data_IF_760475146609
#
_entry.id   IF_760475146609
#
_cell.length_a   1.000
_cell.length_b   1.000
_cell.length_c   1.000
_cell.angle_alpha   90.00
_cell.angle_beta   90.00
_cell.angle_gamma   90.00
#
_symmetry.space_group_name_H-M   'P 1'
#
loop_
_entity.id
_entity.type
_entity.pdbx_description
1 polymer ?
#
# COMPACT_ATOMS: atom_id res chain seq x y z
N UNK A 1 37.81 72.10 28.72
CA UNK A 1 36.76 73.79 28.75
C UNK A 1 35.39 73.07 28.43
N UNK A 2 34.40 74.01 28.68
CA UNK A 2 33.64 74.43 28.71
C UNK A 2 33.09 74.31 27.07
N UNK A 3 31.01 74.28 26.60
CA UNK A 3 30.21 74.44 27.37
C UNK A 3 28.86 74.35 26.20
N UNK A 4 28.28 73.36 26.82
CA UNK A 4 26.70 73.96 26.80
C UNK A 4 26.01 74.96 26.12
N UNK A 5 24.71 74.38 25.41
CA UNK A 5 23.33 75.07 25.46
C UNK A 5 23.31 75.83 23.52
N UNK A 6 22.56 75.84 23.36
CA UNK A 6 20.99 75.48 23.32
C UNK A 6 19.98 76.30 22.23
N UNK A 7 18.80 75.36 21.94
CA UNK A 7 17.73 75.85 21.19
C UNK A 7 17.75 76.61 19.76
N UNK A 8 16.75 76.78 19.01
CA UNK A 8 15.33 76.64 18.33
C UNK A 8 15.20 75.74 17.48
N UNK A 9 13.96 74.87 17.51
CA UNK A 9 12.25 75.18 17.19
C UNK A 9 11.96 75.68 16.07
N UNK A 10 11.73 75.34 14.85
CA UNK A 10 10.47 75.92 14.20
C UNK A 10 9.69 74.66 13.07
N UNK A 11 8.71 74.09 13.15
CA UNK A 11 7.81 73.82 12.30
C UNK A 11 7.72 72.92 10.95
N UNK A 12 6.97 71.90 11.06
CA UNK A 12 6.02 71.32 10.29
C UNK A 12 6.60 71.63 8.50
N UNK A 13 6.52 69.58 8.40
CA UNK A 13 5.44 69.82 7.00
C UNK A 13 5.11 67.94 7.26
N UNK A 14 3.77 67.41 7.34
CA UNK A 14 3.26 66.26 7.82
C UNK A 14 3.84 65.21 6.01
N UNK A 15 4.67 64.41 5.99
CA UNK A 15 4.68 63.52 5.13
C UNK A 15 4.20 61.93 5.76
N UNK A 16 3.64 61.67 6.35
CA UNK A 16 3.35 59.97 6.86
C UNK A 16 3.09 59.39 5.08
N UNK A 17 4.24 58.70 5.05
CA UNK A 17 4.06 57.90 3.66
C UNK A 17 3.91 56.57 4.50
N UNK A 18 2.83 56.00 4.81
CA UNK A 18 1.80 54.84 5.04
C UNK A 18 2.47 54.35 3.86
N UNK A 19 3.01 53.58 3.61
CA UNK A 19 3.91 52.20 2.44
C UNK A 19 2.90 51.17 3.33
N UNK A 20 1.66 51.30 2.43
CA UNK A 20 0.93 49.73 3.33
C UNK A 20 1.39 48.98 2.19
N UNK A 21 2.06 48.05 2.39
CA UNK A 21 2.61 46.66 2.20
C UNK A 21 1.24 46.08 1.83
N UNK A 22 0.54 46.14 0.71
CA UNK A 22 -0.26 44.97 0.34
C UNK A 22 0.07 43.76 -0.22
N UNK A 23 0.34 43.30 1.26
CA UNK A 23 0.48 41.88 1.67
C UNK A 23 -0.39 40.88 -0.41
N UNK A 24 0.27 40.14 -0.77
CA UNK A 24 -0.53 39.66 -1.80
C UNK A 24 -1.51 38.81 -0.77
N UNK A 25 -2.59 38.72 -1.11
CA UNK A 25 -3.86 37.83 -0.56
C UNK A 25 -3.33 36.57 -1.46
N UNK A 26 -2.52 35.46 -0.53
CA UNK A 26 -2.76 34.28 -1.27
C UNK A 26 -3.94 33.76 -1.48
N UNK A 27 -4.48 33.85 -2.10
CA UNK A 27 -5.77 33.04 -2.95
C UNK A 27 -5.25 31.81 -2.57
N UNK A 28 -5.89 31.16 -1.22
CA UNK A 28 -6.25 29.80 -1.28
C UNK A 28 -6.34 29.23 -2.39
N UNK A 29 -5.46 28.49 -3.26
CA UNK A 29 -6.29 27.96 -4.84
C UNK A 29 -7.12 27.45 -4.21
N UNK A 30 -8.25 27.33 -3.88
CA UNK A 30 -9.56 26.37 -3.76
C UNK A 30 -8.48 24.43 -3.87
N UNK A 31 -8.60 23.91 -2.79
CA UNK A 31 -8.14 22.38 -2.53
C UNK A 31 -8.52 22.03 -3.89
N UNK A 32 -7.88 21.12 -4.87
CA UNK A 32 -8.84 20.26 -5.99
C UNK A 32 -9.47 19.05 -4.68
N UNK A 33 -11.17 19.65 -4.64
CA UNK A 33 -12.31 18.39 -4.02
C UNK A 33 -12.68 17.97 -5.51
N UNK A 34 -11.41 16.73 -5.32
CA UNK A 34 -11.71 15.91 -6.95
C UNK A 34 -10.77 14.52 -7.30
N UNK A 35 -9.76 14.80 -6.34
CA UNK A 35 -9.37 13.44 -6.75
C UNK A 35 -10.31 12.13 -7.03
N UNK A 36 -10.12 11.82 -8.25
CA UNK A 36 -10.26 10.28 -8.30
C UNK A 36 -10.17 9.67 -8.49
N UNK A 37 -9.74 8.39 -7.63
CA UNK A 37 -8.97 6.92 -7.72
C UNK A 37 -9.04 6.71 -9.42
N UNK A 38 -8.37 6.15 -9.76
CA UNK A 38 -7.81 5.57 -11.36
C UNK A 38 -8.72 4.60 -11.42
N UNK A 39 -9.78 4.63 -11.87
CA UNK A 39 -11.09 3.95 -12.14
C UNK A 39 -10.86 2.61 -13.60
N UNK A 40 -9.64 2.50 -13.76
CA UNK A 40 -9.03 1.79 -14.70
C UNK A 40 -9.82 0.02 -14.55
N UNK A 41 -11.24 -0.04 -15.62
CA UNK A 41 -12.14 -1.12 -15.13
C UNK A 41 -12.91 -1.30 -14.94
N UNK A 42 -13.50 -0.10 -14.31
CA UNK A 42 -15.06 -0.12 -13.59
C UNK A 42 -15.74 -0.07 -14.62
N UNK A 43 -16.96 -0.37 -14.63
CA UNK A 43 -18.11 -0.39 -15.01
C UNK A 43 -18.41 1.15 -14.72
N UNK A 44 -19.14 2.38 -15.93
CA UNK A 44 -20.25 3.43 -15.79
C UNK A 44 -20.54 3.59 -14.69
N UNK A 45 -20.64 3.98 -13.58
CA UNK A 45 -21.76 4.34 -12.44
C UNK A 45 -21.24 4.26 -11.33
N UNK A 46 -19.71 3.55 -10.87
CA UNK A 46 -19.32 2.93 -9.52
C UNK A 46 -18.83 4.22 -9.00
N UNK A 47 -19.57 5.54 -8.90
CA UNK A 47 -19.14 6.28 -8.51
C UNK A 47 -18.69 6.36 -6.74
N UNK A 48 -17.67 6.73 -6.04
CA UNK A 48 -17.08 6.74 -4.57
C UNK A 48 -18.36 7.18 -4.15
N UNK A 49 -18.55 6.62 -2.63
CA UNK A 49 -19.67 7.72 -1.72
C UNK A 49 -19.62 8.66 -1.62
N UNK A 50 -20.71 9.71 -2.34
CA UNK A 50 -21.12 11.27 -2.24
C UNK A 50 -21.16 11.50 -0.82
N UNK A 51 -19.98 12.05 -0.24
CA UNK A 51 -20.52 13.09 1.44
C UNK A 51 -21.26 14.16 1.26
N UNK A 52 -22.78 14.29 1.50
CA UNK A 52 -23.93 14.75 1.54
C UNK A 52 -23.28 16.28 2.13
N UNK A 53 -23.39 17.32 1.94
CA UNK A 53 -23.19 18.56 2.30
C UNK A 53 -23.32 18.90 3.87
N UNK A 54 -24.38 18.32 4.48
CA UNK A 54 -24.85 18.53 5.83
C UNK A 54 -23.48 17.80 6.44
N UNK A 55 -22.87 16.43 5.91
CA UNK A 55 -21.72 15.99 6.62
C UNK A 55 -20.88 16.59 6.81
N UNK A 56 -20.13 17.15 5.34
CA UNK A 56 -19.07 18.45 5.00
C UNK A 56 -19.16 19.43 6.02
N UNK A 57 -20.71 20.05 6.18
CA UNK A 57 -20.33 21.15 6.62
C UNK A 57 -19.96 21.19 8.31
N UNK A 58 -20.72 19.44 8.96
CA UNK A 58 -20.57 19.25 10.31
C UNK A 58 -18.84 18.61 10.87
N UNK A 59 -18.19 18.30 10.01
CA UNK A 59 -16.84 17.96 9.85
C UNK A 59 -16.58 18.58 9.94
N UNK A 60 -16.68 20.07 8.80
CA UNK A 60 -15.60 21.15 8.95
C UNK A 60 -16.12 22.37 9.78
N UNK A 61 -17.16 22.36 10.49
CA UNK A 61 -17.25 22.53 12.20
C UNK A 61 -16.85 22.90 13.42
N UNK A 62 -16.42 21.13 13.20
CA UNK A 62 -15.75 20.13 14.06
C UNK A 62 -13.95 20.56 14.21
N UNK A 63 -13.50 20.80 12.71
CA UNK A 63 -12.19 20.87 12.56
C UNK A 63 -11.75 22.24 12.70
N UNK A 64 -12.68 23.61 12.82
CA UNK A 64 -12.34 24.75 12.95
C UNK A 64 -12.86 25.13 14.39
N UNK A 65 -12.96 24.09 15.29
CA UNK A 65 -13.15 24.65 16.96
C UNK A 65 -11.81 24.27 17.50
N UNK A 66 -11.24 24.82 18.53
CA UNK A 66 -10.57 24.60 19.32
C UNK A 66 -10.61 23.29 20.60
N UNK A 67 -12.44 23.28 20.26
CA UNK A 67 -12.96 22.15 21.49
C UNK A 67 -13.06 20.52 21.00
N UNK A 68 -12.90 19.49 21.03
CA UNK A 68 -13.44 18.59 20.91
C UNK A 68 -15.13 18.25 20.76
N UNK A 69 -15.51 18.57 19.89
CA UNK A 69 -17.20 18.71 19.95
C UNK A 69 -17.83 17.46 20.11
N UNK A 70 -16.32 16.69 19.48
CA UNK A 70 -17.23 15.18 19.32
C UNK A 70 -16.92 14.28 20.59
N UNK A 71 -15.85 14.31 21.43
CA UNK A 71 -15.62 13.75 22.49
C UNK A 71 -16.61 14.35 23.84
N UNK A 72 -16.86 15.56 23.74
CA UNK A 72 -18.00 15.85 24.53
C UNK A 72 -19.44 15.34 24.30
N UNK A 73 -19.66 15.03 23.30
CA UNK A 73 -21.32 14.98 22.86
C UNK A 73 -20.95 13.61 23.35
N UNK A 74 -19.84 12.89 23.32
CA UNK A 74 -20.38 11.36 23.77
C UNK A 74 -19.99 11.32 25.42
N UNK A 75 -19.38 12.33 25.73
CA UNK A 75 -19.15 12.27 27.97
C UNK A 75 -21.04 12.70 27.90
N UNK A 76 -21.29 13.56 27.24
CA UNK A 76 -22.82 14.27 27.86
C UNK A 76 -23.64 13.22 27.51
N UNK A 77 -23.28 12.22 26.62
CA UNK A 77 -24.69 11.38 26.00
C UNK A 77 -25.19 10.23 27.31
N UNK A 78 -26.55 10.51 27.27
CA UNK A 78 -27.20 9.19 28.38
C UNK A 78 -26.42 8.01 27.85
N UNK A 79 -25.76 7.62 29.21
CA UNK A 79 -25.26 6.04 29.56
C UNK A 79 -23.65 6.07 28.58
N UNK A 80 -22.92 6.99 28.18
CA UNK A 80 -21.47 7.34 27.93
C UNK A 80 -21.33 7.09 26.55
N UNK A 81 -19.85 7.45 26.61
CA UNK A 81 -19.25 7.11 25.31
C UNK A 81 -19.66 5.63 25.05
N UNK A 82 -20.49 5.16 24.01
CA UNK A 82 -20.72 3.84 23.64
C UNK A 82 -20.12 3.67 22.02
N UNK A 83 -19.77 2.37 21.63
CA UNK A 83 -19.21 1.85 20.16
C UNK A 83 -20.57 2.50 19.44
N UNK A 84 -22.38 2.60 19.69
CA UNK A 84 -23.14 2.48 18.53
C UNK A 84 -23.28 4.30 18.55
N UNK A 85 -22.71 4.93 19.75
CA UNK A 85 -23.19 6.24 19.74
C UNK A 85 -22.22 6.93 18.83
N UNK A 86 -20.59 6.38 18.55
CA UNK A 86 -19.81 6.73 17.54
C UNK A 86 -19.73 6.34 16.32
N UNK A 87 -19.69 5.27 15.61
CA UNK A 87 -19.87 4.37 14.49
C UNK A 87 -19.63 5.12 13.73
N UNK A 88 -21.10 6.23 13.46
CA UNK A 88 -21.44 6.86 12.64
C UNK A 88 -21.44 8.65 12.79
N UNK A 89 -20.00 9.32 13.49
CA UNK A 89 -20.00 10.32 13.34
C UNK A 89 -19.06 10.51 12.30
N UNK A 90 -18.04 9.93 11.65
CA UNK A 90 -16.70 9.99 10.40
C UNK A 90 -17.76 9.05 9.64
N UNK A 91 -17.74 8.96 8.42
CA UNK A 91 -17.96 8.10 7.36
C UNK A 91 -16.99 7.81 6.97
N UNK A 92 -16.42 5.82 6.99
CA UNK A 92 -15.61 5.11 6.83
C UNK A 92 -14.57 5.86 5.77
N UNK A 93 -13.53 6.18 6.04
CA UNK A 93 -12.46 6.68 5.35
C UNK A 93 -11.65 6.05 3.99
N UNK A 94 -12.09 5.92 3.06
CA UNK A 94 -11.47 4.10 2.16
C UNK A 94 -10.26 4.99 1.44
N UNK A 95 -10.36 6.37 1.18
CA UNK A 95 -9.06 7.08 0.76
C UNK A 95 -7.88 7.68 1.36
N UNK A 96 -6.71 7.50 1.40
CA UNK A 96 -5.71 8.41 1.72
C UNK A 96 -5.05 9.08 0.65
N UNK A 97 -4.66 9.81 1.32
CA UNK A 97 -4.69 11.16 0.00
C UNK A 97 -3.00 11.42 0.64
N UNK A 98 -2.28 11.95 -0.57
CA UNK A 98 -0.73 12.25 -0.29
C UNK A 98 -0.99 13.35 0.31
N UNK A 99 0.07 13.85 1.21
CA UNK A 99 0.93 15.43 1.33
C UNK A 99 0.82 16.23 0.22
N UNK A 100 0.06 17.77 0.40
CA UNK A 100 -0.74 18.84 -0.22
C UNK A 100 0.31 19.29 -1.50
N UNK A 101 1.31 19.16 -0.56
CA UNK A 101 2.96 19.71 -1.56
C UNK A 101 2.88 18.25 -3.30
N UNK A 102 2.25 17.12 -2.49
CA UNK A 102 2.74 16.14 -3.46
C UNK A 102 1.55 16.13 -4.81
N UNK A 103 0.42 16.45 -3.78
CA UNK A 103 -0.77 16.25 -4.48
C UNK A 103 -1.19 14.92 -4.53
N UNK A 104 -2.28 14.32 -4.92
CA UNK A 104 -2.89 12.91 -5.48
C UNK A 104 -3.26 11.99 -4.68
N UNK A 105 -3.25 10.71 -4.46
CA UNK A 105 -3.31 9.43 -3.44
C UNK A 105 -2.26 9.46 -3.11
N UNK A 106 -1.97 8.53 -1.91
CA UNK A 106 -0.80 7.74 -1.57
C UNK A 106 -0.52 5.78 -2.09
N UNK A 107 -1.52 5.97 -2.45
CA UNK A 107 -1.84 4.54 -3.29
C UNK A 107 -2.18 4.71 -4.92
N UNK A 108 -2.44 3.67 -5.89
CA UNK A 108 -2.53 3.87 -7.25
C UNK A 108 -4.22 4.07 -7.03
N UNK A 109 -4.91 3.31 -6.55
CA UNK A 109 -6.16 3.16 -6.11
C UNK A 109 -6.55 4.07 -5.27
N UNK A 110 -6.05 4.89 -4.58
CA UNK A 110 -5.94 5.58 -3.91
C UNK A 110 -6.54 4.78 -2.06
N UNK A 111 -6.73 3.82 -2.13
CA UNK A 111 -7.41 3.39 -1.00
C UNK A 111 -6.51 3.30 0.42
N UNK A 112 -6.77 3.52 1.29
CA UNK A 112 -5.63 3.53 2.33
C UNK A 112 -5.26 2.20 2.36
N UNK A 113 -3.62 1.95 3.43
CA UNK A 113 -3.18 0.90 3.93
C UNK A 113 -3.28 0.37 5.48
N UNK A 114 -3.41 -1.46 5.87
CA UNK A 114 -3.29 -1.47 7.04
C UNK A 114 -1.68 -2.10 6.94
N UNK A 115 -1.41 -1.20 8.22
CA UNK A 115 0.22 -1.65 8.16
C UNK A 115 0.36 -2.88 9.24
N UNK A 116 0.84 -4.08 8.43
CA UNK A 116 0.89 -5.55 8.99
C UNK A 116 2.77 -5.31 9.17
N UNK A 117 3.25 -5.88 10.36
CA UNK A 117 4.73 -6.18 10.67
C UNK A 117 4.57 -6.43 11.94
N UNK A 118 5.96 -6.88 12.20
CA UNK A 118 6.56 -7.40 13.79
C UNK A 118 7.02 -6.42 14.74
N UNK A 119 6.85 -5.89 15.73
CA UNK A 119 7.91 -4.99 16.52
C UNK A 119 9.16 -6.03 16.76
N UNK A 120 10.35 -5.45 16.29
CA UNK A 120 11.44 -5.56 16.48
C UNK A 120 11.80 -5.74 17.88
N UNK A 121 11.20 -4.29 18.93
CA UNK A 121 11.05 -4.64 19.98
C UNK A 121 10.10 -3.68 20.77
N UNK A 122 9.74 -3.78 22.05
CA UNK A 122 8.50 -2.61 22.60
C UNK A 122 8.41 -1.04 22.06
N UNK A 123 9.21 -0.86 21.60
CA UNK A 123 9.72 0.88 21.48
C UNK A 123 10.37 0.99 20.09
N UNK A 124 10.66 -0.05 19.06
CA UNK A 124 11.41 0.09 18.19
C UNK A 124 10.22 -0.15 16.89
N UNK A 125 10.35 0.20 15.52
CA UNK A 125 9.35 0.25 14.43
C UNK A 125 10.53 -1.41 14.04
N UNK A 126 9.73 -1.94 13.91
CA UNK A 126 10.50 -3.09 12.97
C UNK A 126 9.75 -2.85 11.70
N UNK A 127 10.18 -3.72 10.83
CA UNK A 127 9.50 -3.83 8.77
C UNK A 127 8.17 -3.99 8.86
N UNK A 128 7.73 -3.01 8.33
CA UNK A 128 6.21 -3.22 8.16
C UNK A 128 5.74 -3.02 6.53
N UNK A 129 4.64 -4.48 6.04
CA UNK A 129 4.00 -4.23 5.03
C UNK A 129 3.21 -3.36 5.20
N UNK A 130 2.67 -2.38 4.32
CA UNK A 130 1.51 -1.51 3.94
C UNK A 130 1.01 -2.12 3.41
N UNK A 131 -0.02 -3.11 3.52
CA UNK A 131 -1.23 -3.65 2.71
C UNK A 131 -2.43 -2.79 1.96
N UNK A 132 -1.94 -2.59 0.85
CA UNK A 132 -3.79 -1.61 0.79
C UNK A 132 -5.07 -2.64 0.99
N UNK A 133 -5.65 -1.58 1.36
CA UNK A 133 -7.21 -2.53 2.25
C UNK A 133 -8.10 -3.06 0.98
N UNK A 134 -7.60 -2.64 -0.34
CA UNK A 134 -8.65 -2.94 -1.65
C UNK A 134 -8.23 -4.22 -2.11
N UNK A 135 -6.59 -4.53 -1.64
CA UNK A 135 -5.78 -5.68 -1.88
C UNK A 135 -4.70 -5.23 -3.21
N UNK A 136 -4.85 -4.14 -4.23
CA UNK A 136 -4.41 -4.00 -5.35
C UNK A 136 -2.80 -3.27 -4.72
N UNK A 137 -2.52 -3.89 -4.00
CA UNK A 137 -0.69 -3.25 -4.23
C UNK A 137 -0.35 -3.93 -2.05
N UNK A 138 1.12 -3.86 -2.32
CA UNK A 138 1.95 -3.99 -1.32
C UNK A 138 2.68 -2.80 -1.06
N UNK A 139 3.01 -2.15 -0.16
CA UNK A 139 3.96 -1.47 0.18
C UNK A 139 5.16 -1.32 1.09
N UNK A 140 6.44 -1.61 1.06
CA UNK A 140 7.26 -1.23 1.98
C UNK A 140 7.77 -0.20 2.77
N UNK A 141 7.29 -0.33 4.25
CA UNK A 141 7.72 0.53 4.88
C UNK A 141 7.19 1.97 5.22
N UNK A 142 6.98 2.82 4.10
CA UNK A 142 6.79 4.02 4.01
C UNK A 142 6.23 4.05 2.84
N UNK A 143 5.30 5.04 2.87
CA UNK A 143 4.16 5.53 1.10
C UNK A 143 5.55 6.19 0.46
N UNK A 144 5.78 5.77 -0.69
CA UNK A 144 6.73 5.65 -2.36
C UNK A 144 7.80 5.08 -1.99
N UNK A 145 8.06 3.68 -0.95
CA UNK A 145 8.44 2.58 -0.51
C UNK A 145 8.52 1.57 -2.06
N UNK A 146 9.18 0.81 -2.53
CA UNK A 146 9.06 -0.58 -2.69
C UNK A 146 7.78 -1.15 -2.92
N UNK A 147 6.96 -1.25 -4.07
CA UNK A 147 5.62 -1.70 -4.17
C UNK A 147 5.40 -2.93 -5.06
N UNK A 148 4.56 -3.79 -5.02
CA UNK A 148 3.90 -4.85 -5.56
C UNK A 148 2.49 -4.75 -5.73
N UNK A 149 2.34 -5.03 -7.17
CA UNK A 149 0.68 -4.16 -7.59
C UNK A 149 0.13 -5.60 -7.93
N UNK A 150 -0.99 -5.94 -7.90
CA UNK A 150 -1.98 -6.88 -8.38
C UNK A 150 -3.10 -6.81 -9.68
N UNK A 151 -2.74 -7.41 -10.50
CA UNK A 151 -4.07 -7.36 -11.33
C UNK A 151 -5.19 -8.75 -11.55
N UNK A 152 -5.93 -8.24 -12.21
CA UNK A 152 -7.15 -9.78 -12.31
C UNK A 152 -7.84 -8.82 -13.68
N UNK A 153 -8.50 -10.31 -13.95
CA UNK A 153 -9.26 -10.27 -15.19
C UNK A 153 -8.71 -10.87 -16.49
N UNK A 154 -9.38 -10.23 -17.75
CA UNK A 154 -9.34 -10.41 -18.99
C UNK A 154 -7.85 -9.94 -19.27
N UNK A 155 -6.41 -10.66 -19.52
CA UNK A 155 -5.08 -10.16 -19.65
C UNK A 155 -4.36 -9.56 -18.28
N UNK A 156 -4.90 -10.05 -17.28
CA UNK A 156 -4.51 -8.94 -16.03
C UNK A 156 -4.26 -7.66 -16.20
N UNK A 157 -5.54 -7.03 -16.81
CA UNK A 157 -5.65 -5.45 -17.40
C UNK A 157 -6.03 -4.88 -15.86
N UNK A 158 -7.18 -5.33 -15.13
CA UNK A 158 -7.49 -5.18 -13.80
C UNK A 158 -6.92 -4.74 -12.83
N UNK A 159 -6.87 -3.74 -12.13
CA UNK A 159 -5.77 -3.86 -10.62
C UNK A 159 -7.32 -3.87 -9.85
N UNK A 160 -6.96 -4.99 -8.95
CA UNK A 160 -7.79 -5.36 -8.16
C UNK A 160 -8.07 -4.32 -6.98
N UNK A 161 -9.52 -4.66 -6.87
CA UNK A 161 -10.14 -4.03 -5.67
C UNK A 161 -10.09 -2.52 -6.39
N UNK A 162 -9.57 -1.81 -7.55
CA UNK A 162 -10.12 -0.73 -8.42
C UNK A 162 -11.68 -0.16 -8.26
N UNK A 163 -12.23 -1.23 -8.44
CA UNK A 163 -13.96 -1.75 -8.69
C UNK A 163 -14.59 -1.49 -7.57
N UNK A 164 -14.42 -0.36 -6.19
CA UNK A 164 -15.28 -0.38 -4.89
C UNK A 164 -16.99 -0.82 -4.81
N UNK A 165 -17.79 -0.89 -5.50
CA UNK A 165 -18.77 -1.15 -5.45
C UNK A 165 -18.99 -2.68 -6.00
N UNK A 166 -17.25 -3.36 -6.78
CA UNK A 166 -17.49 -5.03 -6.69
C UNK A 166 -16.58 -5.54 -5.76
N UNK A 167 -16.47 -4.61 -4.58
CA UNK A 167 -15.22 -5.12 -3.29
C UNK A 167 -16.38 -5.05 -2.66
N UNK A 168 -16.22 -6.51 -1.80
CA UNK A 168 -16.83 -6.97 -0.28
C UNK A 168 -16.35 -5.95 0.46
N UNK A 169 -16.65 -5.78 1.99
CA UNK A 169 -16.27 -4.86 3.05
C UNK A 169 -14.90 -5.52 3.35
N UNK A 170 -13.65 -5.10 3.50
CA UNK A 170 -12.19 -5.15 3.80
C UNK A 170 -12.24 -5.83 5.12
N UNK A 171 -12.01 -7.61 5.43
CA UNK A 171 -12.69 -7.88 7.02
C UNK A 171 -11.02 -8.48 7.22
N UNK A 172 -10.82 -8.58 8.70
CA UNK A 172 -9.48 -9.27 8.99
C UNK A 172 -10.34 -10.47 9.37
N UNK A 173 -9.29 -11.73 9.45
CA UNK A 173 -9.69 -12.86 9.57
C UNK A 173 -10.10 -12.83 10.84
N UNK A 174 -11.18 -13.96 11.10
CA UNK A 174 -12.04 -13.63 12.11
C UNK A 174 -12.73 -12.49 13.21
N UNK A 175 -12.79 -11.47 12.49
CA UNK A 175 -12.61 -10.21 12.65
C UNK A 175 -11.80 -9.38 13.67
N UNK A 176 -10.44 -10.21 13.75
CA UNK A 176 -9.24 -9.31 14.73
C UNK A 176 -7.42 -9.95 14.38
N UNK A 177 -7.92 -11.52 13.49
CA UNK A 177 -6.35 -11.81 13.17
C UNK A 177 -5.95 -11.02 12.34
N UNK A 178 -4.62 -10.54 12.20
CA UNK A 178 -3.97 -9.79 11.36
C UNK A 178 -3.84 -10.25 10.21
N UNK A 179 -4.69 -10.78 9.24
CA UNK A 179 -5.28 -11.45 7.98
C UNK A 179 -6.15 -10.90 7.27
N UNK A 180 -5.37 -10.01 6.37
CA UNK A 180 -7.00 -9.03 5.25
C UNK A 180 -7.20 -10.02 4.31
N UNK A 181 -8.71 -10.03 4.33
CA UNK A 181 -9.90 -11.26 3.64
C UNK A 181 -10.28 -10.14 2.66
N UNK A 182 -10.39 -10.23 1.06
CA UNK A 182 -10.96 -9.49 0.65
C UNK A 182 -11.64 -10.69 -0.40
N UNK A 183 -12.96 -10.01 -0.79
CA UNK A 183 -13.83 -10.34 -1.94
C UNK A 183 -13.53 -9.47 -3.28
N UNK A 184 -13.56 -9.87 -3.96
CA UNK A 184 -13.62 -8.75 -5.60
C UNK A 184 -14.31 -9.35 -7.17
N UNK A 185 -15.16 -8.76 -7.75
CA UNK A 185 -15.43 -9.09 -8.46
C UNK A 185 -15.24 -8.02 -9.99
N UNK A 186 -14.42 -8.79 -10.97
CA UNK A 186 -13.64 -8.38 -12.14
C UNK A 186 -15.09 -7.97 -12.96
N UNK A 187 -14.41 -6.83 -13.99
CA UNK A 187 -15.75 -6.53 -15.25
C UNK A 187 -16.35 -7.79 -15.85
N UNK A 188 -15.31 -8.81 -15.96
CA UNK A 188 -16.57 -10.32 -16.33
C UNK A 188 -17.10 -11.09 -15.38
N UNK A 189 -17.10 -10.39 -14.18
CA UNK A 189 -17.92 -11.63 -12.95
C UNK A 189 -17.46 -12.69 -12.24
N UNK A 190 -15.65 -12.53 -12.54
CA UNK A 190 -15.23 -13.90 -11.91
C UNK A 190 -15.09 -12.83 -10.57
N UNK A 191 -14.99 -14.29 -9.55
CA UNK A 191 -15.07 -13.73 -8.43
C UNK A 191 -13.67 -14.25 -7.76
N UNK A 192 -13.00 -13.18 -7.10
CA UNK A 192 -11.35 -13.64 -6.81
C UNK A 192 -11.47 -12.88 -4.89
N UNK A 193 -11.02 -13.90 -4.56
CA UNK A 193 -10.57 -14.44 -3.08
C UNK A 193 -9.30 -13.86 -2.45
N UNK A 194 -9.18 -13.01 -1.87
CA UNK A 194 -7.35 -12.17 -1.50
C UNK A 194 -7.18 -12.63 0.33
N UNK A 195 -6.14 -13.00 0.55
CA UNK A 195 -5.56 -13.30 1.81
C UNK A 195 -4.80 -12.54 2.16
N UNK A 196 -4.16 -11.83 2.78
CA UNK A 196 -2.89 -11.19 2.92
C UNK A 196 -2.27 -11.20 4.33
N UNK A 197 -1.65 -11.21 4.70
CA UNK A 197 -0.62 -11.54 6.12
C UNK A 197 0.68 -11.04 5.87
N UNK A 198 1.42 -10.33 6.78
CA UNK A 198 3.06 -10.56 7.36
C UNK A 198 3.31 -10.80 8.32
N UNK A 199 4.83 -11.26 8.41
CA UNK A 199 5.05 -12.50 9.20
C UNK A 199 6.43 -12.25 9.22
N UNK A 200 7.23 -12.70 9.87
CA UNK A 200 8.66 -13.89 9.83
C UNK A 200 8.54 -14.73 8.64
N UNK A 201 9.73 -14.61 7.50
CA UNK A 201 9.81 -15.58 6.46
C UNK A 201 10.66 -16.60 7.35
N UNK A 202 9.96 -17.99 7.23
CA UNK A 202 10.54 -18.63 8.09
C UNK A 202 11.77 -19.19 8.13
N UNK A 203 12.85 -19.47 9.26
CA UNK A 203 14.41 -19.77 8.90
C UNK A 203 14.71 -18.52 9.05
N UNK A 204 14.27 -17.35 9.06
CA UNK A 204 15.02 -15.63 9.02
C UNK A 204 14.62 -14.69 10.02
N UNK A 205 14.55 -13.28 9.71
CA UNK A 205 14.76 -12.40 10.60
C UNK A 205 13.86 -11.06 9.51
N UNK A 206 13.54 -11.62 8.34
CA UNK A 206 13.36 -10.73 7.58
C UNK A 206 11.56 -10.80 7.44
N UNK A 207 10.88 -9.69 7.51
CA UNK A 207 9.30 -10.11 7.38
C UNK A 207 8.91 -10.07 5.48
N UNK A 208 8.44 -10.53 5.63
CA UNK A 208 7.71 -11.00 4.29
C UNK A 208 6.01 -11.13 4.66
N UNK A 209 5.13 -10.50 3.22
CA UNK A 209 3.76 -10.36 2.89
C UNK A 209 3.75 -11.63 2.21
N UNK A 210 2.47 -12.53 2.74
CA UNK A 210 2.40 -13.52 2.10
C UNK A 210 0.94 -13.31 2.01
N UNK A 211 0.94 -13.78 0.35
CA UNK A 211 -0.65 -13.61 -0.13
C UNK A 211 -1.05 -14.86 -1.19
N UNK A 212 -2.31 -15.13 -1.10
CA UNK A 212 -3.24 -16.06 -1.48
C UNK A 212 -4.17 -15.48 -2.44
N UNK A 213 -4.49 -15.99 -3.48
CA UNK A 213 -5.32 -15.10 -4.33
C UNK A 213 -6.22 -16.87 -5.30
N UNK A 214 -7.76 -16.85 -4.96
CA UNK A 214 -8.07 -17.72 -5.14
C UNK A 214 -9.22 -17.06 -6.24
N UNK A 215 -9.23 -17.57 -7.66
CA UNK A 215 -10.25 -17.27 -8.73
C UNK A 215 -11.06 -18.30 -8.74
N UNK A 216 -12.81 -17.88 -8.66
CA UNK A 216 -13.88 -18.79 -8.87
C UNK A 216 -14.83 -17.98 -9.93
N UNK A 217 -15.64 -18.89 -10.58
CA UNK A 217 -15.82 -18.73 -11.66
C UNK A 217 -17.29 -17.76 -11.81
N UNK A 218 -17.37 -18.10 -10.39
CA UNK A 218 -18.79 -16.86 -10.17
C UNK A 218 -20.38 -16.96 -11.24
N UNK A 219 -20.61 -15.78 -11.29
CA UNK A 219 -21.28 -15.68 -12.79
C UNK A 219 -20.83 -15.25 -14.22
N UNK A 220 -19.57 -15.52 -14.41
CA UNK A 220 -18.63 -15.42 -15.73
C UNK A 220 -19.04 -16.41 -16.74
N UNK A 221 -19.34 -16.30 -17.99
CA UNK A 221 -19.59 -17.37 -18.79
C UNK A 221 -17.43 -18.09 -19.54
N UNK A 222 -16.97 -17.11 -18.63
CA UNK A 222 -15.45 -17.12 -18.74
C UNK A 222 -14.75 -18.77 -18.45
N UNK A 223 -13.83 -19.89 -19.36
CA UNK A 223 -13.66 -20.53 -18.54
C UNK A 223 -12.23 -20.91 -17.80
N UNK A 224 -11.60 -19.19 -18.04
CA UNK A 224 -10.30 -18.94 -17.22
C UNK A 224 -10.19 -17.72 -17.15
N UNK A 225 -9.08 -17.14 -16.06
CA UNK A 225 -8.95 -15.33 -16.15
C UNK A 225 -7.29 -15.31 -15.63
N UNK A 226 -6.68 -14.28 -15.63
CA UNK A 226 -5.70 -13.97 -15.53
C UNK A 226 -5.34 -13.31 -14.24
N UNK A 227 -4.33 -13.74 -13.56
CA UNK A 227 -3.84 -12.82 -12.28
C UNK A 227 -2.22 -12.34 -12.55
N UNK A 228 -1.62 -11.37 -12.44
CA UNK A 228 -0.46 -10.38 -12.71
C UNK A 228 -0.39 -9.84 -11.36
N UNK A 229 1.17 -9.88 -11.82
CA UNK A 229 1.60 -9.32 -10.20
C UNK A 229 2.75 -8.30 -10.89
N UNK A 230 2.66 -7.29 -11.00
CA UNK A 230 3.78 -6.45 -10.89
C UNK A 230 4.68 -6.38 -9.92
N UNK A 231 5.34 -7.10 -10.01
CA UNK A 231 6.69 -6.99 -8.38
C UNK A 231 7.26 -5.26 -8.51
N UNK A 232 7.85 -4.42 -9.06
CA UNK A 232 8.14 -3.30 -8.88
C UNK A 232 8.22 -2.70 -10.12
N UNK A 233 7.86 -1.31 -10.22
CA UNK A 233 7.87 -0.30 -11.63
C UNK A 233 9.44 -0.61 -12.55
N UNK A 234 10.29 -0.71 -11.71
CA UNK A 234 11.62 -0.51 -12.40
C UNK A 234 12.63 -0.94 -12.18
N UNK A 235 12.37 -2.66 -11.84
CA UNK A 235 13.60 -3.23 -11.13
C UNK A 235 14.01 -4.72 -12.35
N UNK A 236 14.75 -4.68 -12.30
CA UNK A 236 15.82 -5.82 -13.80
C UNK A 236 16.04 -7.40 -12.81
N UNK A 237 15.30 -8.11 -12.73
CA UNK A 237 14.45 -9.12 -11.88
C UNK A 237 14.66 -10.48 -13.09
N UNK A 238 15.37 -11.50 -12.41
CA UNK A 238 15.15 -12.73 -13.32
C UNK A 238 14.85 -14.13 -12.18
N UNK A 239 13.98 -14.86 -12.97
CA UNK A 239 13.82 -16.40 -12.38
C UNK A 239 14.65 -16.94 -12.12
N UNK A 240 14.95 -17.55 -10.65
CA UNK A 240 15.51 -18.66 -10.05
C UNK A 240 15.32 -19.55 -9.30
N UNK A 241 14.71 -20.75 -10.51
CA UNK A 241 13.34 -21.42 -9.77
C UNK A 241 12.52 -20.84 -9.38
N UNK A 242 11.72 -20.87 -8.01
CA UNK A 242 10.46 -20.25 -7.48
C UNK A 242 10.45 -18.67 -6.88
N UNK A 243 11.66 -17.96 -7.45
CA UNK A 243 12.07 -16.62 -7.22
C UNK A 243 12.10 -15.92 -8.11
N UNK A 244 12.21 -14.58 -7.76
CA UNK A 244 12.29 -13.12 -8.42
C UNK A 244 13.62 -12.63 -7.68
N UNK A 245 14.79 -12.17 -8.00
CA UNK A 245 16.00 -12.12 -7.95
C UNK A 245 16.80 -11.00 -8.50
N UNK A 246 16.87 -9.56 -8.14
CA UNK A 246 18.12 -9.54 -8.54
C UNK A 246 19.53 -9.48 -9.28
N UNK A 247 20.16 -8.39 -10.54
CA UNK A 247 21.70 -8.95 -10.48
C UNK A 247 22.41 -9.05 -9.50
N UNK A 248 22.12 -8.46 -8.00
CA UNK A 248 22.92 -8.72 -7.11
C UNK A 248 22.92 -9.80 -6.36
N UNK A 249 21.51 -10.72 -6.66
CA UNK A 249 21.08 -12.02 -6.22
C UNK A 249 20.45 -11.74 -4.62
N UNK A 250 19.63 -10.91 -4.62
CA UNK A 250 19.21 -10.26 -3.71
C UNK A 250 17.41 -10.80 -4.39
N UNK A 251 16.82 -11.77 -2.96
CA UNK A 251 15.38 -11.95 -3.64
C UNK A 251 14.15 -10.96 -3.03
N UNK A 252 13.23 -11.04 -3.64
CA UNK A 252 12.42 -10.00 -4.21
C UNK A 252 11.07 -10.76 -3.66
N UNK A 253 10.47 -11.66 -4.54
CA UNK A 253 9.38 -12.02 -4.11
C UNK A 253 9.74 -14.12 -4.51
N UNK A 254 9.18 -14.57 -3.77
CA UNK A 254 8.57 -15.90 -4.16
C UNK A 254 7.44 -16.50 -4.73
N UNK A 255 6.69 -17.44 -5.57
CA UNK A 255 5.67 -17.93 -6.49
C UNK A 255 5.42 -19.08 -6.23
N UNK A 256 4.54 -19.28 -6.37
CA UNK A 256 4.03 -20.59 -6.46
C UNK A 256 4.22 -21.22 -8.00
N UNK A 257 4.43 -22.36 -8.29
CA UNK A 257 3.99 -22.63 -9.87
C UNK A 257 3.21 -22.21 -10.58
N UNK A 258 3.65 -22.58 -12.32
CA UNK A 258 2.86 -21.98 -13.34
C UNK A 258 2.28 -20.60 -13.22
N UNK A 259 3.09 -19.51 -13.01
CA UNK A 259 3.75 -18.56 -13.52
C UNK A 259 4.31 -18.42 -14.94
N UNK A 260 4.40 -17.88 -15.61
CA UNK A 260 4.85 -17.19 -16.89
C UNK A 260 5.58 -15.63 -16.29
N UNK A 261 7.04 -15.55 -16.36
CA UNK A 261 7.51 -14.74 -16.11
C UNK A 261 8.01 -13.32 -17.25
N UNK A 262 7.89 -12.10 -16.80
CA UNK A 262 8.09 -10.94 -17.81
C UNK A 262 8.64 -10.05 -17.63
N UNK A 263 9.94 -9.92 -17.78
CA UNK A 263 10.64 -8.14 -17.09
C UNK A 263 10.14 -8.17 -15.45
N UNK A 264 9.45 -8.14 -15.25
CA UNK A 264 9.11 -7.43 -13.77
C UNK A 264 7.88 -8.04 -12.85
N UNK A 265 6.97 -8.85 -13.86
CA UNK A 265 5.92 -8.92 -13.67
C UNK A 265 5.88 -10.63 -13.81
N UNK A 266 4.91 -11.42 -12.93
CA UNK A 266 4.17 -12.64 -12.83
C UNK A 266 2.83 -12.92 -13.72
N UNK A 267 2.48 -13.63 -14.59
CA UNK A 267 1.42 -14.17 -15.21
C UNK A 267 1.23 -15.07 -14.96
N UNK A 268 -0.23 -15.49 -14.14
CA UNK A 268 -0.88 -16.99 -14.06
C UNK A 268 -2.19 -16.54 -15.15
N UNK A 269 -2.54 -17.82 -16.18
CA UNK A 269 -3.87 -18.15 -16.37
C UNK A 269 -4.64 -19.50 -15.23
N UNK A 270 -4.91 -18.93 -15.02
CA UNK A 270 -6.22 -19.63 -13.91
C UNK A 270 -7.24 -20.44 -14.75
N UNK A 271 -7.49 -21.94 -14.34
CA UNK A 271 -8.52 -22.69 -14.83
C UNK A 271 -9.63 -22.49 -13.94
N UNK A 272 -10.86 -21.20 -13.84
CA UNK A 272 -11.60 -20.95 -13.15
C UNK A 272 -12.53 -22.39 -12.78
N UNK A 273 -12.80 -22.90 -13.75
CA UNK A 273 -13.45 -24.64 -13.66
C UNK A 273 -12.97 -25.64 -12.48
N UNK A 274 -11.62 -25.22 -11.98
CA UNK A 274 -11.16 -26.24 -11.53
C UNK A 274 -10.22 -25.70 -10.28
N UNK A 275 -10.53 -26.17 -9.04
CA UNK A 275 -10.43 -25.84 -8.07
C UNK A 275 -8.88 -25.96 -7.52
N UNK A 276 -8.47 -26.92 -8.35
CA UNK A 276 -6.96 -27.36 -7.86
C UNK A 276 -5.71 -26.55 -8.68
N UNK A 277 -6.54 -25.57 -9.67
CA UNK A 277 -5.69 -24.72 -10.68
C UNK A 277 -6.53 -23.33 -10.71
N UNK A 278 -6.95 -22.83 -10.18
CA UNK A 278 -7.60 -21.25 -9.43
C UNK A 278 -7.20 -20.83 -8.84
N UNK A 279 -5.65 -21.04 -7.84
CA UNK A 279 -5.48 -20.51 -6.54
C UNK A 279 -3.39 -20.29 -6.54
N UNK A 280 -3.22 -18.90 -6.49
CA UNK A 280 -1.36 -19.28 -6.50
C UNK A 280 -1.35 -18.18 -5.15
N UNK A 281 -0.01 -18.47 -4.83
CA UNK A 281 1.06 -17.86 -3.71
C UNK A 281 1.46 -17.06 -3.82
N UNK A 282 2.31 -16.24 -3.26
CA UNK A 282 2.96 -15.22 -3.46
C UNK A 282 3.90 -15.02 -2.45
N UNK A 283 4.99 -14.64 -2.10
CA UNK A 283 5.60 -14.98 -0.71
C UNK A 283 6.80 -13.20 -0.93
N UNK A 284 6.14 -12.07 -0.56
CA UNK A 284 7.15 -11.09 -0.91
C UNK A 284 7.81 -10.04 0.23
N UNK A 285 9.28 -9.91 0.35
CA UNK A 285 9.77 -9.76 1.17
C UNK A 285 9.63 -8.35 0.99
N UNK A 286 9.26 -7.66 2.50
CA UNK A 286 9.27 -5.84 3.49
C UNK A 286 10.59 -5.40 2.69
N UNK A 287 11.40 -5.97 3.23
CA UNK A 287 12.66 -5.30 3.42
C UNK A 287 13.64 -6.25 2.78
N UNK A 288 14.88 -5.84 1.73
CA UNK A 288 15.54 -6.90 0.59
C UNK A 288 16.67 -7.38 1.45
N UNK A 289 17.00 -8.39 1.57
CA UNK A 289 18.08 -9.11 2.22
C UNK A 289 19.82 -8.37 1.47
N UNK A 290 20.34 -8.19 2.52
CA UNK A 290 21.70 -8.00 2.16
C UNK A 290 22.53 -8.68 0.93
N UNK A 291 23.10 -7.94 0.21
CA UNK A 291 23.60 -8.91 -0.95
C UNK A 291 24.42 -9.97 -0.86
N UNK A 292 23.78 -11.28 -1.70
CA UNK A 292 24.58 -12.48 -1.82
C UNK A 292 26.21 -11.92 -1.94
N UNK A 293 26.55 -12.81 -0.61
CA UNK A 293 28.09 -12.62 -0.96
C UNK A 293 28.64 -13.79 -2.19
N UNK A 294 29.12 -13.92 -3.47
CA UNK A 294 28.90 -15.52 -4.03
C UNK A 294 29.92 -16.29 -2.81
N UNK A 295 29.20 -17.04 -2.34
CA UNK A 295 29.46 -18.16 -2.18
C UNK A 295 31.10 -18.68 -2.82
N UNK A 296 32.49 -18.38 -2.18
CA UNK A 296 33.31 -18.88 -2.81
C UNK A 296 32.89 -20.64 -2.50
N UNK A 297 32.87 -21.00 -4.06
CA UNK A 297 33.15 -22.43 -4.57
C UNK A 297 34.46 -22.30 -3.70
N UNK A 298 34.41 -23.69 -2.90
CA UNK A 298 36.10 -23.90 -2.73
C UNK A 298 36.46 -24.26 -3.40
N UNK A 299 37.81 -23.43 -3.72
CA UNK A 299 38.18 -23.53 -4.49
C UNK A 299 38.94 -25.28 -4.69
N UNK A 300 38.92 -25.89 -6.03
CA UNK A 300 39.55 -26.98 -6.70
C UNK A 300 40.49 -26.32 -6.52
N UNK A 301 41.51 -26.22 -6.08
CA UNK A 301 43.27 -25.84 -6.40
C UNK A 301 43.78 -26.95 -7.51
N UNK A 302 43.56 -26.81 -8.82
CA UNK A 302 44.24 -27.58 -9.40
C UNK A 302 45.93 -27.81 -9.54
N UNK A 303 45.88 -28.60 -8.49
CA UNK A 303 47.07 -29.50 -8.43
C UNK A 303 47.47 -29.99 -9.67
N UNK A 304 48.10 -29.84 -10.55
CA UNK A 304 48.61 -30.89 -11.60
C UNK A 304 48.85 -32.44 -10.85
N UNK A 305 48.40 -33.22 -11.09
CA UNK A 305 48.06 -35.07 -11.39
C UNK A 305 47.71 -35.42 -10.02
N UNK A 306 46.06 -35.45 -9.69
CA UNK A 306 45.85 -36.64 -8.98
C UNK A 306 44.26 -36.15 -9.16
N UNK A 307 43.43 -37.25 -9.85
CA UNK A 307 42.07 -37.86 -9.60
C UNK A 307 40.83 -37.52 -8.83
N UNK A 308 40.05 -36.53 -9.24
CA UNK A 308 38.94 -35.84 -8.51
C UNK A 308 37.81 -36.96 -8.60
N UNK A 309 37.66 -37.41 -7.15
CA UNK A 309 36.58 -38.14 -6.71
C UNK A 309 35.04 -37.26 -5.91
N UNK A 310 33.99 -36.48 -6.78
CA UNK A 310 33.23 -35.97 -5.94
C UNK A 310 32.51 -37.04 -5.49
N UNK A 311 32.09 -36.64 -4.24
CA UNK A 311 30.91 -37.49 -3.48
C UNK A 311 29.81 -36.40 -3.40
N UNK A 312 28.76 -37.38 -4.09
CA UNK A 312 27.18 -36.34 -3.81
C UNK A 312 27.15 -35.82 -2.05
N UNK A 313 26.86 -34.97 -1.65
CA UNK A 313 26.28 -34.73 -0.96
C UNK A 313 24.88 -35.08 -0.75
N UNK A 314 24.38 -36.11 -0.28
CA UNK A 314 22.72 -36.46 -0.26
C UNK A 314 21.70 -35.22 -0.10
N UNK A 315 21.20 -34.78 -0.73
CA UNK A 315 20.04 -34.01 -0.75
C UNK A 315 19.13 -34.61 -0.31
N UNK A 316 18.75 -33.61 1.07
CA UNK A 316 17.20 -33.92 1.99
C UNK A 316 16.43 -32.42 1.06
N UNK A 317 15.39 -32.87 -0.37
CA UNK A 317 14.61 -32.23 -0.16
C UNK A 317 12.97 -32.37 0.58
N UNK A 318 13.06 -31.31 1.34
CA UNK A 318 11.94 -31.15 1.62
C UNK A 318 11.04 -30.42 0.43
N UNK A 319 10.11 -31.09 0.24
CA UNK A 319 8.45 -30.55 -0.72
C UNK A 319 8.34 -29.75 -0.46
N UNK A 320 7.91 -28.58 -0.68
CA UNK A 320 6.61 -27.63 -0.68
C UNK A 320 6.22 -27.73 -2.03
#
# INVERSE_FOLDING_TARGET
>A
MRTIRRFALIYVVLFCISLVTVLPAYAAEPYAFGLRPSSVGCPEGISLPSLNDAYKSRIAGALTTAQDVYGQQQLEAPGGPTYNGVKDFLSPIMYSIAPAAQGGFQTDTGVYYIPFGQPKQSTLPGDVALTVADGSQIISNKFGGLSTRIFVGTGGQEQFGSCLANLDTPELYNNYLPVLELHYKDANSIEYQQESLATLLPGTDYIASFVEITADRGKSKESSTHVRVQVCENCNLHPEGNRLVDDQGRTHLYFSPGAVFNQNELDYTLDVKKKDQNTIHIVRLVTLPARRQPTKTAGCQVNTTEVCTCHPTAQTMASF
#
